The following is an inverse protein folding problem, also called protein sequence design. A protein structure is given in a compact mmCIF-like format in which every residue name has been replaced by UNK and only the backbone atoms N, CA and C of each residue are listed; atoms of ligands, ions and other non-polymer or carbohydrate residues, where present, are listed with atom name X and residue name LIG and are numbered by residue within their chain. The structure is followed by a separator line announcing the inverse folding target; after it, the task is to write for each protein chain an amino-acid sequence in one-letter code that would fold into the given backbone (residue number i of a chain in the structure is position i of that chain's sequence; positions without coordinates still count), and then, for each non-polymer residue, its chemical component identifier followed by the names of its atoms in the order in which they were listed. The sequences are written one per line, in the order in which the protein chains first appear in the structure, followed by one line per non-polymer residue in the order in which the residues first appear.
data_IF_320946091111
#
_entry.id   IF_320946091111
#
_cell.length_a   1.000
_cell.length_b   1.000
_cell.length_c   1.000
_cell.angle_alpha   90.00
_cell.angle_beta   90.00
_cell.angle_gamma   90.00
#
_symmetry.space_group_name_H-M   'P 1'
#
loop_
_entity.id
_entity.type
_entity.pdbx_description
1 polymer ?
#
# COMPACT_ATOMS: atom_id res chain seq x y z
N UNK A 1 10.56 -49.39 -15.69
CA UNK A 1 9.81 -47.96 -15.38
C UNK A 1 11.18 -46.80 -15.02
N UNK A 2 11.08 -45.93 -16.29
CA UNK A 2 11.51 -44.40 -16.27
C UNK A 2 11.87 -43.90 -14.74
N UNK A 3 12.90 -43.74 -14.31
CA UNK A 3 13.22 -42.90 -12.61
C UNK A 3 12.71 -41.98 -12.84
N UNK A 4 11.63 -41.76 -12.15
CA UNK A 4 11.14 -40.13 -11.90
C UNK A 4 12.00 -38.84 -12.25
N UNK A 5 13.46 -39.37 -11.68
CA UNK A 5 14.69 -38.59 -12.03
C UNK A 5 15.32 -38.01 -13.31
N UNK A 6 14.94 -39.32 -14.00
CA UNK A 6 15.64 -39.49 -15.24
C UNK A 6 14.63 -38.37 -16.54
N UNK A 7 12.98 -38.91 -15.70
CA UNK A 7 12.23 -38.15 -17.05
C UNK A 7 12.11 -36.64 -16.28
N UNK A 8 12.66 -35.65 -15.18
CA UNK A 8 12.15 -34.32 -15.20
C UNK A 8 13.89 -34.18 -15.50
N UNK A 9 14.82 -34.62 -15.58
CA UNK A 9 16.29 -34.42 -16.36
C UNK A 9 15.94 -34.37 -17.73
N UNK A 10 15.61 -34.89 -18.67
CA UNK A 10 14.68 -35.03 -19.79
C UNK A 10 14.27 -33.81 -20.57
N UNK A 11 13.03 -33.84 -19.50
CA UNK A 11 12.37 -32.73 -19.84
C UNK A 11 12.84 -31.19 -19.37
N UNK A 12 13.65 -30.81 -18.48
CA UNK A 12 14.51 -29.62 -18.46
C UNK A 12 15.72 -29.84 -19.43
N UNK A 13 16.08 -30.51 -19.93
CA UNK A 13 16.89 -30.95 -21.28
C UNK A 13 16.66 -30.47 -22.65
N UNK A 14 15.10 -30.59 -22.91
CA UNK A 14 14.55 -30.09 -23.75
C UNK A 14 13.89 -28.53 -23.89
N UNK A 15 13.72 -28.35 -22.68
CA UNK A 15 13.84 -26.74 -22.37
C UNK A 15 14.72 -25.73 -22.42
N UNK A 16 16.24 -26.68 -22.25
CA UNK A 16 16.97 -26.28 -22.70
C UNK A 16 17.84 -25.76 -24.18
N UNK A 17 17.35 -27.19 -24.60
CA UNK A 17 17.64 -27.09 -26.04
C UNK A 17 16.76 -26.18 -26.77
N UNK A 18 15.52 -25.53 -26.90
CA UNK A 18 14.52 -25.63 -27.46
C UNK A 18 14.12 -23.82 -27.28
N UNK A 19 14.40 -23.18 -25.87
CA UNK A 19 14.35 -22.19 -25.19
C UNK A 19 15.56 -21.42 -25.07
N UNK A 20 16.97 -21.93 -25.25
CA UNK A 20 18.25 -21.08 -25.34
C UNK A 20 18.48 -19.63 -26.20
N UNK A 21 18.89 -19.00 -26.04
CA UNK A 21 18.90 -17.67 -27.04
C UNK A 21 20.32 -17.05 -26.70
N UNK A 22 21.48 -17.44 -27.11
CA UNK A 22 22.93 -16.78 -26.77
C UNK A 22 23.08 -17.54 -25.59
N UNK A 23 22.98 -19.00 -25.57
CA UNK A 23 24.00 -19.72 -25.05
C UNK A 23 23.13 -19.64 -23.17
N UNK A 24 22.05 -18.51 -23.20
CA UNK A 24 21.17 -18.89 -21.94
C UNK A 24 19.51 -18.92 -22.64
N UNK A 25 19.17 -20.33 -21.28
CA UNK A 25 17.98 -20.49 -21.69
C UNK A 25 16.94 -19.40 -21.15
N UNK A 26 15.97 -18.97 -21.82
CA UNK A 26 15.32 -17.37 -21.75
C UNK A 26 16.11 -16.75 -22.35
N UNK A 27 17.13 -16.38 -23.21
CA UNK A 27 18.19 -15.12 -23.18
C UNK A 27 17.90 -13.66 -23.81
N UNK A 28 16.59 -14.06 -24.21
CA UNK A 28 15.69 -13.01 -24.52
C UNK A 28 15.04 -12.42 -23.67
N UNK A 29 14.97 -12.89 -22.58
CA UNK A 29 14.68 -12.07 -21.16
C UNK A 29 15.68 -11.26 -20.33
N UNK A 30 17.15 -11.28 -21.28
CA UNK A 30 18.61 -9.84 -20.81
C UNK A 30 17.64 -9.41 -20.76
N UNK A 31 17.15 -8.71 -21.96
CA UNK A 31 16.95 -7.59 -22.41
C UNK A 31 15.64 -6.49 -21.93
N UNK A 32 14.83 -7.39 -21.30
CA UNK A 32 13.87 -7.28 -20.33
C UNK A 32 14.50 -6.41 -18.78
N UNK A 33 15.23 -7.46 -18.49
CA UNK A 33 16.41 -6.91 -17.13
C UNK A 33 16.98 -6.02 -17.26
N UNK A 34 17.59 -5.82 -18.32
CA UNK A 34 18.39 -5.11 -18.57
C UNK A 34 17.98 -3.27 -18.58
N UNK A 35 16.51 -2.97 -19.16
CA UNK A 35 15.36 -2.13 -19.35
C UNK A 35 14.85 -2.33 -17.63
N UNK A 36 14.21 -2.64 -16.92
CA UNK A 36 14.26 -2.56 -15.45
C UNK A 36 14.89 -1.95 -14.98
N UNK A 37 16.42 -2.18 -14.79
CA UNK A 37 17.59 -2.10 -14.15
C UNK A 37 17.89 -0.16 -14.82
N UNK A 38 17.61 -0.53 -16.00
CA UNK A 38 17.65 1.18 -16.55
C UNK A 38 16.25 2.13 -15.91
N UNK A 39 15.42 1.08 -15.82
CA UNK A 39 14.17 2.07 -15.47
C UNK A 39 14.55 2.55 -14.01
N UNK A 40 15.41 1.53 -12.73
CA UNK A 40 15.33 1.96 -11.68
C UNK A 40 16.42 3.50 -11.81
N UNK A 41 17.57 2.87 -12.58
CA UNK A 41 18.68 4.02 -12.34
C UNK A 41 17.96 5.87 -12.99
N UNK A 42 17.19 5.39 -14.01
CA UNK A 42 16.65 6.52 -14.44
C UNK A 42 15.42 7.44 -13.15
N UNK A 43 14.66 6.24 -12.46
CA UNK A 43 13.97 6.83 -11.38
C UNK A 43 14.68 7.33 -10.12
N UNK A 44 15.71 6.61 -9.78
CA UNK A 44 16.05 7.52 -9.21
C UNK A 44 17.19 8.56 -8.72
N UNK A 45 17.73 8.93 -10.21
CA UNK A 45 18.30 9.99 -10.70
C UNK A 45 17.46 11.02 -10.95
N UNK A 46 16.01 11.02 -11.63
CA UNK A 46 15.36 11.78 -11.73
C UNK A 46 14.41 12.57 -10.86
N UNK A 47 13.87 11.48 -9.27
CA UNK A 47 12.76 11.93 -8.81
C UNK A 47 13.00 11.51 -7.39
N UNK A 48 14.66 12.47 -7.12
CA UNK A 48 15.30 11.91 -5.91
C UNK A 48 14.57 12.59 -4.60
N UNK A 49 14.01 13.85 -4.86
CA UNK A 49 12.60 14.03 -3.38
C UNK A 49 11.85 12.94 -3.27
N UNK A 50 11.30 12.39 -3.98
CA UNK A 50 10.44 11.19 -3.89
C UNK A 50 11.44 10.20 -2.98
N UNK A 51 12.03 9.29 -3.69
CA UNK A 51 13.21 8.55 -3.22
C UNK A 51 13.14 9.07 -1.55
N UNK A 52 14.09 9.79 -1.44
CA UNK A 52 14.15 10.90 -0.12
C UNK A 52 13.27 10.58 1.02
N UNK A 53 11.73 10.86 0.55
CA UNK A 53 10.57 10.74 1.57
C UNK A 53 10.25 9.22 1.47
N UNK A 54 10.31 8.84 0.61
CA UNK A 54 9.86 7.21 0.71
C UNK A 54 10.90 5.93 1.71
N UNK A 55 12.17 6.75 1.31
CA UNK A 55 13.29 5.94 1.82
C UNK A 55 13.05 5.85 3.13
N UNK A 56 13.16 7.21 3.74
CA UNK A 56 12.67 7.70 5.44
C UNK A 56 11.71 7.11 5.50
N UNK A 57 10.58 7.72 4.87
CA UNK A 57 9.42 6.62 5.72
C UNK A 57 9.35 5.09 5.71
N UNK A 58 9.97 4.42 4.45
CA UNK A 58 10.08 3.05 5.11
C UNK A 58 11.06 2.34 6.19
N UNK A 59 12.68 3.60 6.55
CA UNK A 59 12.83 3.17 7.18
C UNK A 59 12.44 3.59 8.50
N UNK A 60 11.48 4.57 8.79
CA UNK A 60 10.73 4.99 9.80
C UNK A 60 9.99 3.78 10.69
N UNK A 61 9.43 3.21 9.43
CA UNK A 61 8.65 1.87 9.29
C UNK A 61 9.18 0.90 10.32
N UNK A 62 10.19 0.69 9.59
CA UNK A 62 10.78 -0.58 10.18
C UNK A 62 11.61 -0.14 11.73
N UNK A 63 11.94 1.11 11.63
CA UNK A 63 12.26 1.19 12.94
C UNK A 63 10.98 1.48 13.88
N UNK A 64 9.84 1.56 13.78
CA UNK A 64 9.03 0.93 14.45
C UNK A 64 8.59 -0.22 14.77
N UNK A 65 8.70 -0.96 13.62
CA UNK A 65 8.12 -2.51 13.83
C UNK A 65 9.23 -3.20 14.87
N UNK A 66 10.54 -2.60 14.37
CA UNK A 66 11.47 -2.90 15.82
C UNK A 66 11.55 -2.33 17.14
N UNK A 67 11.08 -1.52 17.18
CA UNK A 67 10.92 -0.89 18.41
C UNK A 67 9.22 -1.56 19.20
N UNK A 68 8.35 -2.03 18.24
CA UNK A 68 7.54 -3.10 19.05
C UNK A 68 8.09 -4.30 19.09
N UNK A 69 9.06 -5.15 18.60
CA UNK A 69 9.63 -6.58 19.45
C UNK A 69 10.19 -5.87 20.63
N UNK A 70 10.93 -5.46 20.50
CA UNK A 70 12.04 -5.05 21.63
C UNK A 70 11.27 -4.76 22.50
N UNK A 71 10.05 -4.23 22.45
CA UNK A 71 9.13 -4.02 24.01
C UNK A 71 8.69 -5.51 24.25
N UNK A 72 8.24 -6.10 23.12
CA UNK A 72 7.68 -7.29 23.47
C UNK A 72 8.73 -8.60 23.72
N UNK A 73 9.66 -8.25 23.45
CA UNK A 73 11.07 -9.09 24.19
C UNK A 73 11.24 -8.85 25.44
N UNK A 74 11.20 -7.84 25.90
CA UNK A 74 11.49 -7.43 27.12
C UNK A 74 10.05 -7.33 27.96
N UNK A 75 9.31 -7.23 27.22
CA UNK A 75 7.85 -7.31 28.62
C UNK A 75 6.96 -7.97 28.00
N UNK A 76 7.14 -9.69 27.48
CA UNK A 76 5.79 -10.49 26.84
C UNK A 76 4.65 -9.18 25.46
N UNK A 77 3.86 -9.75 25.36
CA UNK A 77 2.43 -9.44 24.75
C UNK A 77 2.03 -8.49 25.68
N UNK A 78 1.24 -6.91 25.34
CA UNK A 78 0.33 -6.36 26.24
C UNK A 78 -0.80 -7.37 26.99
N UNK A 79 -0.92 -7.53 28.22
CA UNK A 79 -1.59 -8.03 28.32
C UNK A 79 -3.14 -7.66 28.46
N UNK A 80 -4.16 -8.31 28.41
CA UNK A 80 -5.75 -8.06 28.27
C UNK A 80 -6.21 -6.81 27.01
N UNK A 81 -5.37 -7.11 25.90
CA UNK A 81 -5.21 -6.84 24.71
C UNK A 81 -5.04 -7.42 23.56
N UNK A 82 -6.39 -8.64 23.51
CA UNK A 82 -6.15 -9.93 22.98
C UNK A 82 -6.11 -9.42 20.99
N UNK A 83 -6.26 -8.49 20.58
CA UNK A 83 -6.49 -7.82 19.19
C UNK A 83 -4.72 -7.23 18.99
N UNK A 84 -3.96 -7.02 19.68
CA UNK A 84 -2.54 -6.08 19.37
C UNK A 84 -2.10 -6.98 18.89
N UNK A 85 -1.60 -7.98 18.74
CA UNK A 85 -0.71 -9.03 17.78
C UNK A 85 -1.11 -9.05 16.39
N UNK A 86 -2.70 -9.17 16.32
CA UNK A 86 -3.29 -9.34 15.18
C UNK A 86 -2.81 -7.87 14.31
N UNK A 87 -3.07 -6.52 15.17
CA UNK A 87 -3.13 -5.27 14.65
C UNK A 87 -1.65 -5.46 14.18
N UNK A 88 -0.71 -5.75 15.37
CA UNK A 88 0.83 -5.36 15.03
C UNK A 88 0.93 -6.46 13.45
N UNK A 89 0.57 -7.66 13.53
CA UNK A 89 0.61 -8.53 12.14
C UNK A 89 0.37 -7.75 11.05
N UNK A 90 -0.60 -6.68 11.05
CA UNK A 90 -1.26 -6.25 9.83
C UNK A 90 -0.28 -5.21 9.21
N UNK A 91 0.30 -4.48 10.43
CA UNK A 91 1.26 -3.30 10.26
C UNK A 91 2.40 -4.57 9.32
N UNK A 92 3.11 -5.20 9.46
CA UNK A 92 3.75 -6.18 9.17
C UNK A 92 3.22 -6.28 7.55
N UNK A 93 2.30 -6.94 7.07
CA UNK A 93 1.63 -7.14 6.24
C UNK A 93 1.46 -6.19 5.10
N UNK A 94 1.34 -5.26 5.60
CA UNK A 94 1.01 -3.68 5.07
C UNK A 94 2.08 -2.99 4.19
N UNK A 95 3.90 -3.15 5.00
CA UNK A 95 4.65 -2.75 4.98
C UNK A 95 5.14 -4.02 3.84
N UNK A 96 5.28 -5.26 4.04
CA UNK A 96 5.82 -5.68 2.89
C UNK A 96 4.82 -5.93 1.85
N UNK A 97 3.59 -5.15 1.69
CA UNK A 97 2.44 -4.71 0.41
C UNK A 97 2.90 -3.68 0.02
N UNK A 98 3.67 -2.55 0.58
CA UNK A 98 4.01 -1.35 0.25
C UNK A 98 5.17 -1.66 -0.51
N UNK A 99 6.04 -2.04 0.52
CA UNK A 99 7.58 -2.44 -0.58
C UNK A 99 7.56 -3.49 -1.99
N UNK A 100 6.52 -4.00 -1.68
CA UNK A 100 6.71 -4.84 -3.23
C UNK A 100 6.06 -3.64 -4.34
N UNK A 101 4.86 -2.92 -3.76
CA UNK A 101 4.99 -2.06 -5.11
C UNK A 101 5.62 -0.97 -5.16
N UNK A 102 6.22 -0.34 -4.62
CA UNK A 102 8.14 0.33 -4.54
C UNK A 102 8.98 -0.85 -5.30
N UNK A 103 9.13 -2.09 -5.59
CA UNK A 103 9.82 -2.67 -5.89
C UNK A 103 9.51 -2.92 -7.85
N UNK A 104 8.09 -2.91 -7.70
CA UNK A 104 7.34 -2.73 -9.12
C UNK A 104 7.88 -1.27 -9.80
N UNK A 105 7.25 -0.57 -9.29
CA UNK A 105 7.87 1.06 -9.52
C UNK A 105 9.47 0.94 -9.96
N UNK A 106 10.07 0.36 -9.71
CA UNK A 106 11.59 0.48 -9.37
C UNK A 106 12.16 -0.10 -10.92
N UNK A 107 11.46 -1.40 -10.79
CA UNK A 107 11.47 -2.02 -12.31
C UNK A 107 11.08 -1.78 -12.99
N UNK A 108 9.70 -0.89 -13.70
CA UNK A 108 9.04 -0.07 -14.30
C UNK A 108 7.51 -0.83 -14.89
N UNK A 109 7.01 -0.90 -13.56
CA UNK A 109 5.86 -1.18 -13.31
C UNK A 109 5.01 -0.58 -12.65
N UNK A 110 4.74 0.92 -12.51
CA UNK A 110 4.17 1.99 -11.95
C UNK A 110 2.75 1.44 -11.80
N UNK A 111 2.29 1.58 -12.73
CA UNK A 111 0.53 0.75 -12.92
C UNK A 111 0.03 -0.23 -12.50
N UNK A 112 0.83 -1.65 -11.90
CA UNK A 112 0.93 -2.87 -11.48
C UNK A 112 1.18 -2.72 -10.02
N UNK A 113 2.10 -1.54 -9.55
CA UNK A 113 2.43 -1.18 -8.40
C UNK A 113 1.31 -0.35 -8.04
N UNK A 114 0.58 0.42 -8.80
CA UNK A 114 -0.74 1.42 -8.34
C UNK A 114 -2.28 0.54 -8.35
N UNK A 115 -2.04 -0.50 -9.02
CA UNK A 115 -3.32 -1.34 -8.95
C UNK A 115 -2.96 -2.42 -7.52
N UNK A 116 -1.84 -2.52 -7.09
CA UNK A 116 -1.78 -3.09 -5.69
C UNK A 116 -1.53 -2.24 -4.34
N UNK A 117 -1.56 -1.01 -4.79
CA UNK A 117 -1.71 -0.04 -4.02
C UNK A 117 -3.28 0.03 -2.95
N UNK A 118 -3.91 -0.56 -4.10
CA UNK A 118 -5.61 -0.52 -3.69
C UNK A 118 -5.91 -1.36 -2.59
N UNK A 119 -5.04 -2.63 -2.29
CA UNK A 119 -5.21 -3.21 -1.08
C UNK A 119 -4.10 -2.94 0.19
N UNK A 120 -2.98 -1.94 0.00
CA UNK A 120 -2.57 -1.17 1.24
C UNK A 120 -3.36 -0.05 1.56
N UNK A 121 -3.76 0.51 0.72
CA UNK A 121 -4.89 1.54 0.95
C UNK A 121 -5.72 1.25 1.81
N UNK A 122 -6.81 0.18 1.14
CA UNK A 122 -8.46 -0.31 1.93
C UNK A 122 -7.68 -0.89 3.10
N UNK A 123 -6.47 -1.28 3.87
CA UNK A 123 -6.17 -1.72 5.13
C UNK A 123 -5.83 -0.83 5.71
N UNK A 124 -5.28 0.57 5.18
CA UNK A 124 -4.68 1.45 6.06
C UNK A 124 -6.09 2.19 6.82
N UNK A 125 -7.21 2.43 5.89
CA UNK A 125 -8.48 2.93 5.90
C UNK A 125 -8.95 2.16 7.09
N UNK A 126 -9.45 1.10 7.30
CA UNK A 126 -9.34 -0.17 8.15
C UNK A 126 -8.93 -0.05 9.30
N UNK A 127 -7.78 0.27 9.48
CA UNK A 127 -6.86 0.35 10.54
C UNK A 127 -7.36 1.41 11.55
N UNK A 128 -7.36 2.78 10.22
CA UNK A 128 -7.50 4.19 11.15
C UNK A 128 -9.23 3.74 11.67
N UNK A 129 -10.27 2.81 10.74
CA UNK A 129 -11.41 2.87 11.61
C UNK A 129 -11.86 1.94 13.03
N UNK A 130 -10.49 1.11 13.10
CA UNK A 130 -10.44 -0.10 14.27
C UNK A 130 -9.65 1.09 15.08
N UNK A 131 -8.98 2.49 14.66
CA UNK A 131 -8.13 2.76 15.77
C UNK A 131 -9.47 4.16 16.27
N UNK A 132 -10.49 4.44 15.42
CA UNK A 132 -11.71 5.33 15.87
C UNK A 132 -12.56 4.66 16.51
N UNK A 133 -12.17 3.52 16.65
CA UNK A 133 -13.67 2.57 17.52
C UNK A 133 -14.98 2.58 16.60
N UNK A 134 -15.09 2.53 15.17
CA UNK A 134 -16.16 2.73 14.43
C UNK A 134 -16.33 1.34 14.21
N UNK A 135 -15.37 0.26 14.37
CA UNK A 135 -15.30 -1.12 14.18
C UNK A 135 -14.29 -1.36 14.94
N UNK A 136 -14.45 -2.70 14.83
CA UNK A 136 -13.37 -3.88 15.44
C UNK A 136 -12.23 -4.60 14.32
N UNK A 137 -11.09 -5.19 14.96
CA UNK A 137 -10.23 -6.24 14.38
C UNK A 137 -10.84 -7.56 13.94
N UNK A 138 -12.15 -8.06 14.96
CA UNK A 138 -12.48 -9.14 14.30
C UNK A 138 -14.06 -8.91 13.29
N UNK A 139 -14.38 -7.97 13.53
CA UNK A 139 -15.54 -7.54 12.20
C UNK A 139 -15.17 -7.22 11.07
N UNK A 140 -13.75 -6.90 10.68
CA UNK A 140 -13.49 -6.28 9.41
C UNK A 140 -12.14 -7.62 9.06
N UNK A 141 -12.18 -8.36 9.93
CA UNK A 141 -11.81 -9.73 9.14
C UNK A 141 -11.88 -11.08 9.18
N UNK A 142 -13.41 -10.86 9.95
CA UNK A 142 -14.15 -12.05 10.01
C UNK A 142 -13.82 -13.15 10.74
N UNK A 143 -12.54 -12.86 11.58
CA UNK A 143 -12.14 -13.47 12.93
C UNK A 143 -13.32 -13.59 14.22
N UNK A 144 -14.85 -14.09 13.92
CA UNK A 144 -15.34 -14.99 15.10
C UNK A 144 -14.87 -16.01 15.44
N UNK A 145 -14.80 -15.88 17.01
CA UNK A 145 -14.59 -17.24 17.74
C UNK A 145 -15.54 -18.70 17.48
N UNK A 146 -16.60 -18.53 16.69
CA UNK A 146 -17.55 -19.59 16.30
C UNK A 146 -17.39 -20.56 15.57
N UNK A 147 -16.96 -21.62 15.74
CA UNK A 147 -16.53 -22.88 14.94
C UNK A 147 -17.35 -22.99 13.92
N UNK A 148 -18.78 -22.33 14.11
CA UNK A 148 -19.63 -23.14 13.44
C UNK A 148 -21.04 -22.43 12.29
N UNK A 149 -19.87 -20.99 12.16
CA UNK A 149 -20.86 -20.22 11.30
C UNK A 149 -19.95 -20.65 9.90
N UNK A 150 -21.05 -20.50 8.91
CA UNK A 150 -20.89 -20.80 7.40
C UNK A 150 -19.85 -19.61 6.76
N UNK A 151 -18.68 -20.26 6.41
CA UNK A 151 -17.88 -19.83 5.62
C UNK A 151 -18.47 -18.37 5.03
N UNK A 152 -19.58 -18.50 3.87
CA UNK A 152 -20.05 -17.62 2.97
C UNK A 152 -20.90 -16.45 4.04
N UNK A 153 -21.54 -16.86 4.91
CA UNK A 153 -22.07 -15.61 5.89
C UNK A 153 -20.41 -14.90 6.73
N UNK A 154 -19.86 -15.23 6.95
CA UNK A 154 -18.55 -14.53 7.38
C UNK A 154 -17.95 -13.63 6.35
N UNK A 155 -17.62 -13.78 5.15
CA UNK A 155 -17.61 -13.22 4.25
C UNK A 155 -18.39 -11.91 3.56
N UNK A 156 -20.10 -12.41 4.04
CA UNK A 156 -20.60 -11.40 3.60
C UNK A 156 -20.53 -10.29 4.87
N UNK A 157 -20.67 -10.56 5.87
CA UNK A 157 -20.90 -9.65 7.12
C UNK A 157 -19.81 -9.19 7.00
N UNK A 158 -18.12 -9.58 6.16
CA UNK A 158 -17.19 -8.53 6.82
C UNK A 158 -17.42 -7.72 5.17
N UNK A 159 -17.67 -7.94 4.45
CA UNK A 159 -17.93 -7.21 2.94
C UNK A 159 -18.75 -6.04 3.21
N UNK A 160 -19.99 -6.16 4.60
CA UNK A 160 -20.75 -5.18 4.41
C UNK A 160 -20.20 -4.60 5.11
N UNK A 161 -19.37 -5.19 6.45
CA UNK A 161 -18.89 -4.30 7.28
C UNK A 161 -17.24 -2.92 6.71
N UNK A 162 -16.55 -3.68 5.57
CA UNK A 162 -15.98 -3.01 4.93
C UNK A 162 -16.73 -1.85 3.93
N UNK A 163 -17.69 -2.21 3.21
CA UNK A 163 -18.70 -0.90 2.81
C UNK A 163 -18.80 0.36 3.62
N UNK A 164 -19.61 -0.45 4.80
CA UNK A 164 -19.86 0.72 5.82
C UNK A 164 -18.70 1.16 6.10
N UNK A 165 -17.44 0.80 7.14
CA UNK A 165 -16.44 1.64 7.20
C UNK A 165 -15.86 2.75 6.05
N UNK A 166 -15.71 2.07 4.61
CA UNK A 166 -15.32 3.19 3.20
C UNK A 166 -16.47 4.00 3.19
N UNK A 167 -18.05 3.98 3.64
CA UNK A 167 -18.81 5.01 3.60
C UNK A 167 -18.84 5.89 4.84
N UNK A 168 -18.17 5.40 5.91
CA UNK A 168 -18.31 6.87 6.97
C UNK A 168 -16.84 7.06 6.89
N UNK A 169 -15.78 6.97 6.62
CA UNK A 169 -14.42 7.32 6.14
C UNK A 169 -14.18 7.96 5.39
N UNK A 170 -14.48 7.57 3.92
CA UNK A 170 -13.91 8.59 2.69
C UNK A 170 -15.42 8.65 2.21
N UNK A 171 -16.63 8.34 1.95
CA UNK A 171 -17.94 8.51 0.83
C UNK A 171 -18.67 9.72 1.66
N UNK A 172 -19.94 9.45 1.14
CA UNK A 172 -21.01 10.39 1.49
C UNK A 172 -21.26 10.81 3.04
N UNK A 173 -21.11 9.03 3.46
CA UNK A 173 -21.72 9.32 5.10
C UNK A 173 -20.79 9.69 5.92
N UNK A 174 -19.26 10.00 5.44
CA UNK A 174 -17.88 10.42 6.12
C UNK A 174 -18.37 12.13 6.90
N UNK A 175 -19.29 12.72 6.79
CA UNK A 175 -18.87 14.32 6.87
C UNK A 175 -18.49 14.94 5.96
N UNK A 176 -17.33 15.04 5.46
CA UNK A 176 -16.76 15.60 4.65
C UNK A 176 -17.65 16.17 3.81
N UNK A 177 -16.95 17.23 3.04
CA UNK A 177 -17.68 18.26 2.29
C UNK A 177 -18.36 17.59 0.96
N UNK A 178 -19.26 18.07 0.39
CA UNK A 178 -19.65 17.02 -1.35
C UNK A 178 -18.49 17.14 -2.15
N UNK A 179 -17.75 18.57 -2.18
CA UNK A 179 -16.53 18.63 -3.25
C UNK A 179 -15.44 17.83 -2.85
N UNK A 180 -15.23 17.73 -1.44
CA UNK A 180 -14.32 16.88 -0.94
C UNK A 180 -14.04 15.18 -1.77
N UNK A 181 -15.43 14.55 -1.17
CA UNK A 181 -15.62 13.55 -1.91
C UNK A 181 -15.78 13.18 -2.91
N UNK A 182 -16.54 14.67 -4.24
CA UNK A 182 -16.63 14.13 -5.28
C UNK A 182 -15.21 13.70 -5.81
N UNK A 183 -14.11 15.15 -5.28
CA UNK A 183 -12.46 14.55 -5.76
C UNK A 183 -12.18 13.59 -5.34
N UNK A 184 -12.22 12.81 -4.04
CA UNK A 184 -11.52 11.73 -3.63
C UNK A 184 -12.33 10.39 -4.45
N UNK A 185 -13.54 10.52 -4.51
CA UNK A 185 -14.19 9.81 -5.90
C UNK A 185 -13.63 9.48 -7.11
N UNK A 186 -13.30 11.00 -7.70
CA UNK A 186 -12.49 10.79 -8.90
C UNK A 186 -11.51 10.06 -9.03
N UNK A 187 -10.86 10.04 -7.97
CA UNK A 187 -9.15 9.76 -7.72
C UNK A 187 -9.31 8.21 -7.25
N UNK A 188 -10.77 7.47 -6.83
CA UNK A 188 -10.70 6.57 -6.87
C UNK A 188 -11.64 5.79 -8.09
N UNK A 189 -12.02 6.19 -8.93
CA UNK A 189 -12.56 5.71 -10.12
C UNK A 189 -11.11 5.62 -10.97
N UNK A 190 -10.18 6.31 -11.18
CA UNK A 190 -8.64 5.90 -11.79
C UNK A 190 -8.12 4.61 -11.09
N UNK A 191 -8.17 4.36 -9.77
CA UNK A 191 -7.69 3.03 -9.27
C UNK A 191 -8.69 1.91 -9.76
N UNK A 192 -9.40 1.97 -9.64
CA UNK A 192 -10.64 0.83 -10.19
C UNK A 192 -10.75 0.86 -11.63
N UNK A 193 -9.89 1.51 -12.26
CA UNK A 193 -9.97 1.52 -13.49
C UNK A 193 -8.95 0.42 -13.81
N UNK A 194 -7.17 1.10 -13.38
CA UNK A 194 -6.59 0.16 -13.50
C UNK A 194 -6.46 -1.00 -12.53
N UNK A 195 -7.09 -1.46 -11.57
CA UNK A 195 -7.39 -2.46 -10.84
C UNK A 195 -8.36 -3.68 -11.32
N UNK A 196 -9.27 -3.49 -12.31
CA UNK A 196 -10.48 -3.50 -13.21
C UNK A 196 -10.12 -3.84 -14.46
N UNK A 197 -9.24 -4.48 -14.79
CA UNK A 197 -8.95 -5.02 -15.99
C UNK A 197 -7.71 -3.83 -17.12
N UNK A 198 -6.71 -3.70 -16.22
CA UNK A 198 -5.58 -3.05 -16.46
C UNK A 198 -6.09 -1.70 -17.68
N UNK A 199 -7.01 -0.94 -17.99
CA UNK A 199 -7.68 -0.17 -18.22
C UNK A 199 -6.60 1.01 -18.52
N UNK A 200 -5.62 1.47 -18.02
CA UNK A 200 -5.03 2.35 -18.10
C UNK A 200 -3.79 1.86 -18.81
N UNK A 201 -3.22 1.02 -18.34
CA UNK A 201 -2.31 0.12 -19.38
C UNK A 201 -2.28 0.01 -20.25
N UNK A 202 -3.59 -0.94 -20.90
CA UNK A 202 -3.77 -1.12 -21.95
C UNK A 202 -3.86 -0.30 -22.89
N UNK A 203 -4.85 1.02 -22.43
CA UNK A 203 -5.12 2.47 -23.32
C UNK A 203 -3.84 3.08 -23.21
N UNK A 204 -2.86 3.33 -22.58
CA UNK A 204 -1.55 3.69 -22.90
C UNK A 204 -1.07 2.64 -24.76
N UNK A 205 -0.53 1.57 -23.93
CA UNK A 205 -0.15 0.82 -24.94
C UNK A 205 -0.50 0.92 -26.53
N UNK A 206 -2.17 0.43 -26.38
CA UNK A 206 -2.89 0.64 -27.52
C UNK A 206 -2.79 2.20 -28.59
N UNK A 207 -2.36 3.02 -27.22
CA UNK A 207 -2.05 4.17 -27.67
C UNK A 207 -1.21 4.91 -29.21
N UNK A 208 0.01 3.73 -28.16
CA UNK A 208 1.45 3.63 -29.20
C UNK A 208 1.04 3.19 -30.55
N UNK A 209 0.37 1.85 -30.40
CA UNK A 209 0.39 0.63 -31.50
C UNK A 209 -0.55 1.75 -32.42
N UNK A 210 -1.76 2.21 -31.98
CA UNK A 210 -2.21 3.12 -33.06
C UNK A 210 -1.54 3.60 -33.63
N UNK A 211 -0.77 4.88 -33.12
CA UNK A 211 0.29 5.38 -33.49
C UNK A 211 1.62 5.23 -34.76
N UNK A 212 1.37 3.68 -34.81
CA UNK A 212 2.61 3.06 -35.66
C UNK A 212 3.79 2.97 -35.24
N UNK A 213 3.35 2.78 -33.72
CA UNK A 213 5.08 2.86 -32.92
C UNK A 213 5.09 1.21 -32.03
N UNK A 214 5.76 0.84 -32.28
CA UNK A 214 6.10 -0.71 -31.76
C UNK A 214 6.03 -0.83 -30.44
N UNK A 215 5.03 -1.46 -29.78
CA UNK A 215 4.79 -1.72 -28.50
C UNK A 215 6.51 -2.85 -27.91
N UNK A 216 6.90 -1.98 -26.71
CA UNK A 216 8.11 -3.00 -26.66
C UNK A 216 7.82 -3.67 -25.45
N UNK A 217 7.56 -5.05 -25.34
CA UNK A 217 7.56 -6.32 -24.52
C UNK A 217 8.64 -5.64 -23.01
N UNK A 218 9.76 -4.86 -23.18
CA UNK A 218 10.07 -4.25 -22.44
C UNK A 218 9.42 -3.02 -21.40
N UNK A 219 9.62 -2.69 -20.35
CA UNK A 219 9.28 -1.44 -19.62
C UNK A 219 9.62 -0.40 -20.06
N UNK A 220 8.85 0.92 -20.07
CA UNK A 220 9.17 1.84 -20.74
C UNK A 220 9.24 3.02 -19.90
N UNK A 221 9.94 4.05 -20.03
CA UNK A 221 9.53 5.42 -19.14
C UNK A 221 8.60 6.76 -18.92
N UNK A 222 7.50 6.32 -18.38
CA UNK A 222 6.23 7.20 -18.65
C UNK A 222 6.05 8.04 -17.40
N UNK A 223 6.38 9.21 -17.21
CA UNK A 223 6.03 10.03 -16.62
C UNK A 223 4.63 10.37 -16.20
N UNK A 224 3.03 9.99 -16.70
CA UNK A 224 2.16 9.95 -16.03
C UNK A 224 1.82 8.48 -15.33
N UNK A 225 1.70 7.47 -15.41
CA UNK A 225 1.99 6.17 -15.03
C UNK A 225 2.79 6.41 -13.72
N UNK A 226 4.41 6.96 -13.81
CA UNK A 226 4.82 7.28 -12.57
C UNK A 226 4.57 8.41 -11.62
N UNK A 227 3.65 9.65 -12.11
CA UNK A 227 2.84 10.55 -11.64
C UNK A 227 1.38 9.87 -10.66
N UNK A 228 0.78 8.81 -11.52
CA UNK A 228 -0.24 8.18 -10.74
C UNK A 228 -0.07 7.29 -9.60
N UNK A 229 1.29 6.44 -9.57
CA UNK A 229 1.94 5.82 -8.68
C UNK A 229 2.36 6.77 -6.85
N UNK A 230 3.44 7.63 -7.39
CA UNK A 230 3.95 8.47 -6.77
C UNK A 230 3.36 9.30 -6.10
N UNK A 231 1.84 9.96 -6.19
CA UNK A 231 0.98 10.48 -5.73
C UNK A 231 0.31 9.93 -4.22
N UNK A 232 0.16 8.48 -5.28
CA UNK A 232 -0.96 7.39 -4.31
C UNK A 232 0.39 6.98 -3.73
N UNK A 233 1.31 6.69 -3.53
CA UNK A 233 2.32 5.95 -2.44
C UNK A 233 2.41 6.82 -1.42
N UNK A 234 2.48 8.53 -1.68
CA UNK A 234 2.90 9.49 -0.72
C UNK A 234 1.64 9.93 0.27
N UNK A 235 0.37 9.82 -0.61
CA UNK A 235 -0.90 9.62 -0.03
C UNK A 235 -1.25 8.59 1.18
N UNK A 236 -0.81 7.21 0.98
CA UNK A 236 -1.08 6.04 1.86
C UNK A 236 0.23 5.84 2.87
N UNK A 237 0.80 6.79 2.66
CA UNK A 237 2.34 6.71 3.52
C UNK A 237 2.31 7.67 4.47
N UNK A 238 1.43 8.66 4.09
CA UNK A 238 1.11 9.74 4.75
C UNK A 238 0.04 9.21 6.30
N UNK A 239 -0.91 8.76 5.57
CA UNK A 239 -2.14 8.18 6.23
C UNK A 239 -1.41 6.99 7.36
N UNK A 240 -0.56 6.44 6.84
CA UNK A 240 0.63 5.03 8.25
C UNK A 240 1.25 6.07 9.05
N UNK A 241 1.77 7.64 8.57
CA UNK A 241 2.58 7.71 9.19
C UNK A 241 1.86 8.57 10.66
N UNK A 242 0.41 8.80 10.20
CA UNK A 242 -0.52 9.26 11.33
C UNK A 242 -1.49 8.36 12.01
N UNK A 243 -1.32 6.69 11.62
CA UNK A 243 -1.46 5.94 12.40
C UNK A 243 -0.50 4.99 13.54
N UNK A 244 1.24 5.57 12.72
CA UNK A 244 2.08 4.58 13.93
C UNK A 244 1.75 4.64 15.41
N UNK A 245 1.59 5.82 15.94
CA UNK A 245 1.27 5.93 17.19
C UNK A 245 0.32 4.76 18.04
N UNK A 246 -0.70 4.11 17.02
CA UNK A 246 -1.72 3.39 17.39
C UNK A 246 -0.71 1.81 17.79
N UNK A 247 0.26 1.74 17.12
CA UNK A 247 0.75 0.86 18.05
C UNK A 247 2.55 0.36 18.84
N UNK A 248 2.05 2.07 19.53
CA UNK A 248 2.51 2.28 20.87
C UNK A 248 1.38 1.35 21.74
N UNK A 249 1.79 0.36 22.63
CA UNK A 249 1.06 -0.42 24.17
C UNK A 249 1.00 0.68 24.98
N UNK A 250 1.56 1.51 25.48
CA UNK A 250 1.19 2.59 26.27
C UNK A 250 1.86 4.42 25.56
N UNK A 251 1.05 5.15 26.20
CA UNK A 251 1.87 6.71 25.86
C UNK A 251 3.52 6.84 25.68
N UNK A 252 4.24 7.05 25.12
CA UNK A 252 5.31 7.63 24.73
C UNK A 252 6.09 6.15 24.98
N UNK A 253 6.01 5.20 24.63
CA UNK A 253 6.24 4.09 24.57
C UNK A 253 7.82 3.95 23.70
N UNK A 254 7.40 4.37 22.57
CA UNK A 254 8.72 4.80 21.29
C UNK A 254 9.94 6.21 21.77
N UNK A 255 8.93 6.80 22.90
CA UNK A 255 10.20 7.87 23.32
C UNK A 255 10.39 9.05 22.02
N UNK A 256 10.81 10.36 22.94
CA UNK A 256 10.67 11.72 21.97
C UNK A 256 11.04 11.71 20.64
N UNK A 257 12.72 10.88 20.48
CA UNK A 257 13.02 10.86 19.57
C UNK A 257 12.26 10.72 18.40
N UNK A 258 11.61 9.35 18.09
CA UNK A 258 10.66 8.74 17.26
C UNK A 258 9.68 9.49 17.16
N UNK A 259 8.95 10.27 18.37
CA UNK A 259 8.29 11.49 17.63
C UNK A 259 8.18 12.26 16.56
N UNK A 260 9.51 13.12 17.44
CA UNK A 260 10.04 13.70 16.30
C UNK A 260 10.00 13.26 14.79
N UNK A 261 10.75 12.24 14.57
CA UNK A 261 10.47 11.61 13.39
C UNK A 261 9.34 11.48 13.01
N UNK A 262 8.58 10.86 13.12
CA UNK A 262 7.04 11.05 12.91
C UNK A 262 6.79 12.63 12.38
N UNK A 263 6.83 13.40 13.20
CA UNK A 263 6.19 14.52 13.00
C UNK A 263 7.02 15.33 11.75
N UNK A 264 8.05 15.21 11.52
CA UNK A 264 9.37 15.52 10.59
C UNK A 264 8.55 14.94 9.12
N UNK A 265 7.93 13.45 9.13
CA UNK A 265 7.54 12.48 7.93
C UNK A 265 6.40 13.50 7.59
N UNK A 266 5.45 13.75 8.83
CA UNK A 266 4.14 13.89 8.95
C UNK A 266 3.80 15.47 7.52
N UNK A 267 4.29 16.55 8.78
CA UNK A 267 5.21 17.60 7.52
C UNK A 267 5.48 17.62 6.50
N UNK A 268 6.47 16.77 6.31
CA UNK A 268 6.92 16.45 4.97
C UNK A 268 6.03 15.97 3.74
N UNK A 269 4.97 15.14 4.59
CA UNK A 269 3.97 14.39 3.42
C UNK A 269 2.93 15.46 3.21
N UNK A 270 2.42 16.38 4.14
CA UNK A 270 1.64 17.49 4.04
C UNK A 270 2.42 18.44 3.06
N UNK A 271 3.31 19.27 3.17
CA UNK A 271 4.30 20.19 2.23
C UNK A 271 3.84 18.91 0.84
N UNK A 272 4.28 18.00 0.59
CA UNK A 272 4.20 16.93 -0.46
C UNK A 272 2.77 17.85 -1.52
N UNK A 273 1.43 17.05 -0.65
CA UNK A 273 -0.12 17.20 -0.96
C UNK A 273 0.11 19.24 -1.22
N UNK A 274 0.90 19.75 -0.31
CA UNK A 274 0.69 21.26 -0.28
C UNK A 274 1.09 21.64 -1.79
N UNK A 275 2.20 21.15 -2.22
CA UNK A 275 2.60 21.70 -3.85
C UNK A 275 1.15 20.73 -4.84
N UNK A 276 0.61 19.99 -4.73
CA UNK A 276 0.08 19.71 -5.82
C UNK A 276 -1.27 20.79 -5.80
N UNK A 277 -1.61 21.50 -4.60
CA UNK A 277 -2.26 22.69 -3.95
C UNK A 277 -2.21 23.68 -4.90
N UNK A 278 -0.52 23.90 -4.59
CA UNK A 278 0.06 25.47 -5.68
C UNK A 278 -0.11 24.93 -6.58
N UNK A 279 0.13 23.37 -7.62
CA UNK A 279 -0.70 23.44 -9.14
C UNK A 279 -1.90 23.62 -9.24
N UNK A 280 -2.43 23.70 -8.34
CA UNK A 280 -4.13 24.29 -8.09
C UNK A 280 -4.58 22.80 -9.09
N UNK A 281 -4.17 21.45 -8.44
CA UNK A 281 -4.73 20.04 -7.93
C UNK A 281 -5.95 19.92 -6.66
N UNK A 282 -7.26 20.18 -7.34
CA UNK A 282 -8.05 20.41 -6.44
C UNK A 282 -7.81 18.99 -5.39
N UNK A 283 -7.24 17.97 -5.96
CA UNK A 283 -7.34 16.55 -4.88
C UNK A 283 -5.98 16.82 -4.19
N UNK A 284 -4.93 17.58 -3.89
CA UNK A 284 -4.37 17.73 -3.12
C UNK A 284 -5.08 18.50 -1.80
N UNK A 285 -5.76 19.16 -1.77
CA UNK A 285 -6.53 19.82 -1.23
C UNK A 285 -7.75 18.97 -0.84
N UNK A 286 -8.15 18.15 -1.24
CA UNK A 286 -9.35 17.30 -1.01
C UNK A 286 -8.65 16.61 0.11
N UNK A 287 -7.53 15.98 -0.22
CA UNK A 287 -6.88 14.59 0.51
C UNK A 287 -6.20 15.42 1.74
N UNK A 288 -5.74 16.33 1.75
CA UNK A 288 -4.98 17.22 3.25
C UNK A 288 -6.40 17.28 3.89
N UNK A 289 -7.79 17.43 3.66
CA UNK A 289 -8.95 17.88 4.42
C UNK A 289 -9.22 16.10 4.85
N UNK A 290 -9.12 14.96 4.00
CA UNK A 290 -9.48 13.91 4.66
C UNK A 290 -8.75 13.88 5.41
N UNK A 291 -7.23 13.63 5.32
CA UNK A 291 -6.09 13.06 6.36
C UNK A 291 -6.38 14.10 7.36
N UNK A 292 -6.56 15.39 7.82
CA UNK A 292 -6.84 16.38 8.73
C UNK A 292 -7.97 16.06 9.38
N UNK A 293 -9.11 15.70 8.86
CA UNK A 293 -10.56 15.48 9.63
C UNK A 293 -10.88 13.61 9.91
N UNK A 294 -10.41 12.99 9.28
CA UNK A 294 -10.42 11.16 9.54
C UNK A 294 -9.01 10.89 10.19
N UNK A 295 -8.15 11.30 10.29
CA UNK A 295 -6.62 10.65 10.45
C UNK A 295 -6.18 11.60 11.67
N UNK A 296 -7.06 12.21 12.43
CA UNK A 296 -6.46 12.76 13.95
C UNK A 296 -7.16 12.65 14.74
N UNK A 297 -6.50 12.05 15.78
CA UNK A 297 -7.04 11.37 16.68
C UNK A 297 -6.96 12.03 18.42
N UNK A 298 -7.44 11.58 19.38
CA UNK A 298 -7.49 12.58 20.74
C UNK A 298 -6.03 12.32 21.43
N UNK A 299 -5.52 12.54 21.97
CA UNK A 299 -4.26 12.72 22.51
C UNK A 299 -4.42 12.52 24.13
N UNK A 300 -3.95 11.40 24.69
CA UNK A 300 -2.60 10.49 24.06
C UNK A 300 -3.16 9.64 22.95
N UNK A 301 -2.68 9.26 21.88
CA UNK A 301 -3.13 8.70 21.34
C UNK A 301 -1.87 7.32 20.81
N UNK A 302 -2.26 5.94 21.19
CA UNK A 302 -1.67 5.10 21.39
C UNK A 302 -2.60 3.22 21.32
N UNK A 303 -2.13 2.63 21.21
CA UNK A 303 -2.91 1.22 21.73
C UNK A 303 -3.88 1.40 22.26
N UNK A 304 -5.41 1.31 22.03
CA UNK A 304 -6.53 0.93 22.99
C UNK A 304 -7.61 0.07 22.21
N UNK A 305 -7.72 -1.06 22.73
CA UNK A 305 -8.80 -1.72 22.44
C UNK A 305 -9.98 -0.86 23.09
N UNK A 306 -11.15 -0.63 21.85
CA UNK A 306 -12.51 -0.12 22.41
C UNK A 306 -13.88 -1.32 22.34
N UNK A 307 -14.47 -1.12 23.16
CA UNK A 307 -15.34 -2.10 23.28
C UNK A 307 -16.42 -2.23 22.09
N UNK A 308 -16.32 -3.78 21.68
CA UNK A 308 -17.12 -4.09 20.44
C UNK A 308 -18.41 -3.20 20.47
N UNK A 309 -18.81 -2.06 19.50
CA UNK A 309 -19.77 -1.46 19.32
C UNK A 309 -20.98 -2.33 19.17
N UNK A 310 -21.38 -2.47 20.34
CA UNK A 310 -23.14 -2.72 20.42
C UNK A 310 -23.99 -2.68 19.53
#
# INVERSE_FOLDING_TARGET
MINRKQAIRAWQERLEEHFSFDGIVGGQLSSVMDAEKKYGEYFAETFHGQNVLMDSFQGFFIETINRVYDGIIKNGWPKNCPHYAPVFLYYITIFRSFRACENLLQHGYPLEGYAMLRNVKDRVIFLAAVAHGITDFSSIHGYESSKNKDRKEKENKRKIEERRVMGLLLRKESGLSVDVVQELDAWERLFHAEVHGSKLSYAQELGYLMAGTKVPPEPTINGESMGLYMNRVVEIAWMLTRLFPFLQPCQEAFGSKWKEKQKILDESFRFMEGGLVELEKKIGAAFITFVDKKLTFVEPFFYSERPEAK
#
